data_IF_283915893911
#
_entry.id   IF_283915893911
#
_cell.length_a   1.000
_cell.length_b   1.000
_cell.length_c   1.000
_cell.angle_alpha   90.00
_cell.angle_beta   90.00
_cell.angle_gamma   90.00
#
_symmetry.space_group_name_H-M   'P 1'
#
loop_
_entity.id
_entity.type
_entity.pdbx_description
1 polymer ?
#
# COMPACT_ATOMS: atom_id res chain seq x y z
N UNK A 1 -16.18 -28.07 -0.01
CA UNK A 1 -16.03 -26.80 0.41
C UNK A 1 -16.24 -26.43 1.86
N UNK A 2 -15.18 -26.75 3.31
CA UNK A 2 -15.67 -26.65 4.11
C UNK A 2 -15.83 -25.47 5.04
N UNK A 3 -17.03 -24.19 4.86
CA UNK A 3 -17.24 -23.30 5.43
C UNK A 3 -16.76 -23.41 7.05
N UNK A 4 -15.78 -23.07 7.34
CA UNK A 4 -15.51 -22.68 9.07
C UNK A 4 -16.59 -21.55 9.25
N UNK A 5 -17.34 -21.87 9.56
CA UNK A 5 -18.09 -20.35 10.50
C UNK A 5 -16.86 -19.55 11.36
N UNK A 6 -15.91 -18.86 10.45
CA UNK A 6 -15.23 -17.58 11.58
C UNK A 6 -16.35 -16.51 12.16
N UNK A 7 -16.93 -17.15 13.09
CA UNK A 7 -17.48 -16.21 14.15
C UNK A 7 -16.46 -15.68 14.89
N UNK A 8 -15.90 -14.65 14.52
CA UNK A 8 -14.91 -13.55 15.24
C UNK A 8 -14.75 -13.09 16.76
N UNK A 9 -14.37 -14.11 17.23
CA UNK A 9 -14.42 -13.50 18.75
C UNK A 9 -14.36 -12.19 19.66
N UNK A 10 -15.41 -11.12 19.94
CA UNK A 10 -15.56 -9.76 19.93
C UNK A 10 -14.04 -9.43 19.74
N UNK A 11 -12.76 -9.85 20.79
CA UNK A 11 -11.41 -9.43 20.45
C UNK A 11 -10.72 -8.83 19.04
N UNK A 12 -11.05 -10.48 18.15
CA UNK A 12 -10.74 -10.52 16.93
C UNK A 12 -11.44 -9.45 15.94
N UNK A 13 -12.73 -9.08 16.27
CA UNK A 13 -13.66 -8.18 15.64
C UNK A 13 -12.69 -6.86 15.95
N UNK A 14 -12.83 -6.24 17.01
CA UNK A 14 -12.29 -5.48 17.72
C UNK A 14 -11.22 -4.84 16.87
N UNK A 15 -9.82 -5.82 16.72
CA UNK A 15 -9.00 -6.06 16.21
C UNK A 15 -8.89 -5.35 14.53
N UNK A 16 -9.97 -6.38 13.68
CA UNK A 16 -9.69 -6.23 12.78
C UNK A 16 -10.50 -5.10 12.30
N UNK A 17 -11.77 -4.45 13.27
CA UNK A 17 -12.16 -2.91 12.92
C UNK A 17 -11.48 -2.31 13.48
N UNK A 18 -10.58 -2.08 14.15
CA UNK A 18 -9.62 -1.42 14.49
C UNK A 18 -8.32 -1.07 13.45
N UNK A 19 -8.06 -2.32 12.89
CA UNK A 19 -6.92 -2.26 11.98
C UNK A 19 -7.71 -1.73 10.55
N UNK A 20 -8.63 -2.08 10.15
CA UNK A 20 -9.34 -1.84 9.59
C UNK A 20 -9.83 -0.55 9.17
N UNK A 21 -10.43 0.46 10.13
CA UNK A 21 -10.36 1.99 10.48
C UNK A 21 -9.20 2.71 10.43
N UNK A 22 -7.78 2.28 11.04
CA UNK A 22 -6.93 2.82 11.00
C UNK A 22 -6.30 3.09 9.91
N UNK A 23 -6.59 1.61 8.52
CA UNK A 23 -6.10 1.65 7.40
C UNK A 23 -6.92 2.86 6.74
N UNK A 24 -7.90 2.70 6.71
CA UNK A 24 -8.87 3.22 6.00
C UNK A 24 -8.76 4.83 6.56
N UNK A 25 -8.83 5.47 7.58
CA UNK A 25 -8.66 6.60 8.03
C UNK A 25 -6.96 7.34 7.66
N UNK A 26 -6.02 6.31 7.95
CA UNK A 26 -4.81 6.46 7.65
C UNK A 26 -4.09 6.78 6.75
N UNK A 27 -5.08 6.03 5.46
CA UNK A 27 -4.66 6.07 3.94
C UNK A 27 -5.26 7.05 3.41
N UNK A 28 -7.08 6.87 3.39
CA UNK A 28 -7.89 7.88 2.69
C UNK A 28 -8.12 8.85 3.67
N UNK A 29 -8.37 8.71 5.00
CA UNK A 29 -8.62 10.07 5.68
C UNK A 29 -7.33 10.86 5.52
N UNK A 30 -6.00 10.65 5.36
CA UNK A 30 -4.93 11.31 5.49
C UNK A 30 -4.81 12.12 3.79
N UNK A 31 -5.40 11.41 2.81
CA UNK A 31 -4.84 11.50 1.43
C UNK A 31 -6.38 12.95 1.29
N UNK A 32 -7.66 12.37 1.66
CA UNK A 32 -8.52 13.67 1.58
C UNK A 32 -8.69 15.12 2.70
N UNK A 33 -7.63 14.81 3.60
CA UNK A 33 -7.44 15.95 4.49
C UNK A 33 -6.13 16.74 4.10
N UNK A 34 -5.35 16.03 2.98
CA UNK A 34 -3.83 16.83 2.41
C UNK A 34 -5.08 17.19 0.81
N UNK A 35 -5.42 16.80 0.15
CA UNK A 35 -6.54 17.30 -0.97
C UNK A 35 -7.06 18.58 -0.37
N UNK A 36 -7.44 18.88 0.53
CA UNK A 36 -8.18 20.05 0.56
C UNK A 36 -7.02 21.03 0.99
N UNK A 37 -5.64 21.19 0.77
CA UNK A 37 -4.33 21.63 0.48
C UNK A 37 -3.64 21.42 -0.30
N UNK A 38 -3.79 20.79 -1.23
CA UNK A 38 -2.87 20.23 -2.31
C UNK A 38 -3.60 20.04 -3.44
N UNK A 39 -2.96 20.58 -5.07
CA UNK A 39 -3.61 19.90 -5.97
C UNK A 39 -3.64 18.30 -6.22
N UNK A 40 -4.90 17.94 -6.54
CA UNK A 40 -5.00 16.84 -7.15
C UNK A 40 -3.84 16.19 -7.95
N UNK A 41 -3.15 16.96 -8.58
CA UNK A 41 -2.23 16.38 -9.93
C UNK A 41 -0.94 16.26 -8.55
N UNK A 42 -0.50 17.05 -7.52
CA UNK A 42 0.45 16.32 -6.54
C UNK A 42 -0.06 15.43 -5.65
N UNK A 43 -0.97 14.87 -5.60
CA UNK A 43 -1.80 14.08 -4.54
C UNK A 43 -1.44 12.97 -5.88
N UNK A 44 -1.96 12.75 -6.73
CA UNK A 44 -1.95 11.55 -7.06
C UNK A 44 -0.37 10.90 -7.25
N UNK A 45 0.91 12.17 -7.59
CA UNK A 45 2.16 11.75 -7.88
C UNK A 45 2.56 11.13 -6.81
N UNK A 46 2.50 12.34 -5.17
CA UNK A 46 2.71 11.60 -3.89
C UNK A 46 2.23 10.24 -3.53
N UNK A 47 0.94 9.92 -4.01
CA UNK A 47 0.12 8.77 -3.24
C UNK A 47 0.59 7.72 -4.43
N UNK A 48 0.71 8.16 -5.56
CA UNK A 48 1.68 6.82 -7.34
C UNK A 48 3.01 6.24 -6.12
N UNK A 49 3.44 6.95 -4.95
CA UNK A 49 4.59 6.39 -4.97
C UNK A 49 4.46 5.47 -3.91
N UNK A 50 3.16 4.49 -3.43
CA UNK A 50 2.53 3.59 -2.53
C UNK A 50 3.54 2.35 -3.32
N UNK A 51 4.05 1.63 -4.68
CA UNK A 51 4.56 0.69 -4.96
C UNK A 51 5.97 1.07 -4.11
N UNK A 52 6.75 1.92 -4.34
CA UNK A 52 7.65 2.10 -3.57
C UNK A 52 8.09 1.97 -2.21
N UNK A 53 7.00 2.35 -1.64
CA UNK A 53 6.68 2.17 -0.40
C UNK A 53 7.06 0.42 -0.44
N UNK A 54 6.05 0.14 -0.75
CA UNK A 54 5.95 -1.72 -0.82
C UNK A 54 6.88 -2.13 -0.59
N UNK A 55 7.84 -1.81 -2.09
CA UNK A 55 8.96 -2.73 -2.44
C UNK A 55 10.36 -2.56 -0.74
N UNK A 56 10.01 -0.78 -0.14
CA UNK A 56 10.94 -0.79 0.68
C UNK A 56 10.63 -1.41 1.90
N UNK A 57 9.69 -1.71 2.03
CA UNK A 57 9.07 -2.42 3.31
C UNK A 57 9.44 -3.87 2.85
N UNK A 58 8.95 -4.49 2.05
CA UNK A 58 9.16 -5.71 1.91
C UNK A 58 11.19 -6.39 1.84
N UNK A 59 11.61 -5.34 0.98
CA UNK A 59 13.37 -5.39 1.15
C UNK A 59 14.18 -4.93 2.92
N UNK A 60 13.28 -4.41 3.62
CA UNK A 60 13.66 -4.13 5.13
C UNK A 60 12.85 -5.66 5.60
N UNK A 61 11.76 -5.97 5.42
CA UNK A 61 11.57 -6.91 6.20
C UNK A 61 11.67 -8.76 5.81
N UNK A 62 12.63 -8.77 4.66
CA UNK A 62 12.93 -9.76 3.89
C UNK A 62 14.87 -9.74 3.71
N UNK A 63 15.39 -8.06 3.87
CA UNK A 63 16.42 -8.04 4.27
C UNK A 63 17.60 -8.57 2.64
N UNK A 64 16.59 -8.04 1.70
CA UNK A 64 16.85 -8.49 0.43
C UNK A 64 16.48 -7.03 -0.80
N UNK A 65 17.93 -7.04 -1.35
CA UNK A 65 17.65 -5.94 -1.91
C UNK A 65 16.32 -6.21 -3.10
N UNK A 66 15.41 -5.25 -3.67
CA UNK A 66 14.52 -5.27 -4.73
C UNK A 66 15.71 -5.57 -5.95
N UNK A 67 14.84 -6.56 -6.62
CA UNK A 67 15.27 -6.89 -7.96
C UNK A 67 15.53 -5.92 -8.93
N UNK A 68 16.33 -5.79 -9.97
CA UNK A 68 16.60 -4.86 -10.83
C UNK A 68 15.44 -4.79 -11.84
N UNK A 69 14.62 -5.64 -12.33
CA UNK A 69 13.73 -5.49 -12.69
C UNK A 69 12.69 -4.81 -12.31
N UNK A 70 12.08 -4.99 -11.00
CA UNK A 70 11.04 -4.37 -9.73
C UNK A 70 11.29 -2.98 -10.05
N UNK A 71 13.19 -2.44 -9.78
CA UNK A 71 12.89 -0.71 -9.74
C UNK A 71 13.21 -0.28 -10.93
N UNK A 72 13.30 -1.17 -12.16
CA UNK A 72 13.12 -0.71 -13.58
C UNK A 72 11.59 -0.02 -14.03
N UNK A 73 10.68 -0.97 -13.49
CA UNK A 73 9.51 -1.00 -13.69
C UNK A 73 8.91 0.22 -12.85
N UNK A 74 8.92 0.19 -11.40
CA UNK A 74 8.91 1.13 -11.00
C UNK A 74 9.75 2.49 -11.37
N UNK A 75 10.70 2.66 -11.64
CA UNK A 75 11.26 4.04 -13.04
C UNK A 75 10.15 4.18 -13.70
N UNK A 76 9.64 3.49 -14.57
CA UNK A 76 8.71 3.40 -16.00
C UNK A 76 7.52 4.05 -15.70
N UNK A 77 6.98 3.49 -14.43
CA UNK A 77 5.48 3.73 -13.69
C UNK A 77 5.90 5.19 -13.41
N UNK A 78 6.62 5.87 -12.83
CA UNK A 78 6.88 6.82 -11.84
C UNK A 78 7.30 8.28 -13.29
N UNK A 79 7.84 7.26 -14.34
CA UNK A 79 8.14 8.50 -15.50
C UNK A 79 6.75 8.89 -16.04
N UNK A 80 5.78 7.79 -15.77
CA UNK A 80 4.39 7.91 -16.56
C UNK A 80 3.70 8.82 -15.34
N UNK A 81 3.66 8.85 -14.33
CA UNK A 81 2.62 9.73 -13.71
C UNK A 81 3.59 10.98 -13.76
N UNK A 82 4.83 11.55 -13.65
CA UNK A 82 5.02 12.59 -14.37
C UNK A 82 4.80 12.96 -14.85
N UNK A 83 4.89 12.03 -16.53
CA UNK A 83 4.51 12.75 -17.65
C UNK A 83 2.97 13.84 -18.06
N UNK A 84 2.32 12.66 -16.88
CA UNK A 84 0.87 13.23 -17.01
C UNK A 84 0.79 14.17 -16.51
N UNK A 85 1.53 14.31 -15.45
CA UNK A 85 1.21 15.61 -13.95
C UNK A 85 1.97 16.78 -14.86
N UNK A 86 2.54 16.54 -15.72
CA UNK A 86 3.52 17.70 -16.57
C UNK A 86 2.62 18.86 -16.86
N UNK A 87 1.78 18.91 -17.03
CA UNK A 87 1.00 20.33 -17.56
C UNK A 87 0.57 20.80 -16.08
N UNK A 88 0.29 19.87 -15.32
CA UNK A 88 -0.20 20.77 -13.39
C UNK A 88 1.02 21.23 -13.20
N UNK A 89 2.11 20.85 -12.99
CA UNK A 89 3.17 21.05 -12.41
C UNK A 89 4.36 22.62 -13.17
N UNK A 90 3.65 22.69 -14.47
CA UNK A 90 4.04 23.94 -15.19
C UNK A 90 3.57 25.04 -15.09
N UNK A 91 2.24 24.89 -14.86
CA UNK A 91 1.31 26.37 -14.51
C UNK A 91 1.22 27.01 -13.10
N UNK A 92 2.04 25.99 -12.36
CA UNK A 92 2.42 26.51 -10.93
C UNK A 92 1.17 25.15 -9.95
N UNK A 93 2.02 24.65 -9.48
CA UNK A 93 1.35 23.96 -8.25
C UNK A 93 1.19 24.79 -6.77
N UNK A 94 0.21 24.48 -6.13
CA UNK A 94 -0.44 24.84 -4.66
C UNK A 94 -0.06 23.83 -3.57
N UNK A 95 0.61 23.21 -2.93
CA UNK A 95 0.58 22.55 -1.90
C UNK A 95 1.20 22.86 -0.74
N UNK A 96 0.80 23.15 0.56
CA UNK A 96 0.89 23.36 2.34
C UNK A 96 2.70 22.02 2.43
N UNK A 97 3.31 22.26 2.68
CA UNK A 97 4.02 21.31 3.20
C UNK A 97 3.76 20.44 4.05
N UNK A 98 2.58 20.37 4.99
CA UNK A 98 1.59 19.45 5.50
C UNK A 98 1.05 18.58 4.42
N UNK A 99 0.24 19.13 3.45
CA UNK A 99 -0.39 18.54 2.76
C UNK A 99 0.46 17.30 2.00
N UNK A 100 1.87 17.67 1.37
CA UNK A 100 2.83 17.02 1.14
C UNK A 100 3.20 15.81 2.14
N UNK A 101 3.55 16.07 3.60
CA UNK A 101 3.78 15.04 4.67
C UNK A 101 2.32 14.36 4.53
N UNK A 102 1.28 14.53 4.37
CA UNK A 102 -0.03 13.97 4.59
C UNK A 102 0.16 12.79 3.43
N UNK A 103 0.45 13.35 2.10
CA UNK A 103 0.57 12.68 1.04
C UNK A 103 1.88 11.53 0.67
N UNK A 104 2.17 11.91 1.35
CA UNK A 104 3.77 10.61 1.56
C UNK A 104 3.62 9.54 2.21
N UNK A 105 3.01 10.22 4.09
CA UNK A 105 2.80 9.33 4.73
C UNK A 105 1.07 8.54 4.67
N UNK A 106 0.62 9.09 3.90
CA UNK A 106 -0.72 8.08 3.72
C UNK A 106 -0.81 6.58 2.95
N UNK A 107 0.12 6.43 1.83
CA UNK A 107 0.45 5.61 1.03
C UNK A 107 1.31 4.42 1.66
N UNK A 108 1.84 5.24 2.58
CA UNK A 108 2.77 4.52 3.98
C UNK A 108 1.90 3.67 4.45
N UNK A 109 1.21 4.20 5.14
CA UNK A 109 0.20 3.55 6.36
C UNK A 109 -0.18 2.14 5.98
N UNK A 110 -0.98 2.42 4.27
CA UNK A 110 -1.85 1.59 3.75
C UNK A 110 -0.83 0.43 3.02
N UNK A 111 0.09 0.80 2.85
CA UNK A 111 1.08 -0.73 2.16
C UNK A 111 1.29 -1.45 3.52
N UNK A 112 1.94 -0.70 4.58
CA UNK A 112 2.12 -1.23 5.64
C UNK A 112 1.08 -2.13 6.27
N UNK A 113 0.17 -1.56 6.34
CA UNK A 113 -1.16 -2.37 6.76
C UNK A 113 -1.11 -3.33 6.47
N UNK A 114 -1.28 -3.47 4.98
CA UNK A 114 -1.92 -4.30 4.02
C UNK A 114 -0.45 -5.22 3.85
N UNK A 115 0.39 -5.08 3.95
CA UNK A 115 1.81 -6.59 3.84
C UNK A 115 1.69 -6.58 5.41
N UNK A 116 1.16 -6.20 6.45
CA UNK A 116 1.12 -7.04 8.10
C UNK A 116 0.11 -7.79 7.96
N UNK A 117 -1.48 -7.43 7.01
CA UNK A 117 -2.25 -8.98 6.69
C UNK A 117 -1.91 -9.76 6.02
N UNK A 118 -1.29 -9.62 4.86
CA UNK A 118 -0.96 -10.35 4.16
C UNK A 118 0.11 -11.42 4.58
N UNK A 119 1.24 -11.24 5.67
CA UNK A 119 2.13 -11.47 6.19
C UNK A 119 1.18 -12.81 7.27
N UNK A 120 0.41 -11.91 8.30
CA UNK A 120 -0.26 -12.86 8.98
C UNK A 120 -1.58 -13.71 8.77
N UNK A 121 -1.80 -13.50 7.73
CA UNK A 121 -2.72 -14.72 6.60
C UNK A 121 -1.72 -16.05 5.85
N UNK A 122 -0.53 -15.65 5.59
CA UNK A 122 0.16 -16.76 5.11
C UNK A 122 0.60 -17.56 6.58
N UNK A 123 1.00 -16.59 7.69
CA UNK A 123 0.90 -17.90 8.76
C UNK A 123 0.24 -18.54 9.26
N UNK A 124 -1.26 -18.22 9.57
CA UNK A 124 -2.55 -18.77 9.90
C UNK A 124 -3.07 -19.96 9.00
N UNK A 125 -2.37 -20.08 7.92
CA UNK A 125 -3.09 -21.21 6.81
C UNK A 125 -1.66 -21.70 6.32
N UNK A 126 -0.67 -22.79 7.05
CA UNK A 126 0.55 -23.31 6.04
C UNK A 126 0.15 -24.40 5.10
N UNK A 127 -1.14 -25.21 5.44
CA UNK A 127 -1.64 -25.97 4.49
C UNK A 127 -2.05 -25.87 3.00
N UNK A 128 -2.40 -24.92 2.41
CA UNK A 128 -2.12 -24.09 1.07
C UNK A 128 -1.30 -24.51 0.23
N UNK A 129 0.09 -23.99 0.51
CA UNK A 129 1.35 -23.73 -0.25
C UNK A 129 1.33 -25.22 -0.57
N UNK A 130 2.04 -26.20 0.79
CA UNK A 130 1.77 -27.74 -0.28
C UNK A 130 0.85 -28.21 -1.09
N UNK A 131 -0.28 -28.03 -1.33
CA UNK A 131 -1.41 -28.54 -2.25
C UNK A 131 -1.07 -28.05 -3.89
N UNK A 132 -0.68 -26.78 -3.70
CA UNK A 132 -0.55 -26.16 -5.05
C UNK A 132 1.20 -26.96 -5.52
N UNK A 133 1.50 -26.76 -4.74
CA UNK A 133 3.18 -27.63 -5.07
C UNK A 133 2.53 -29.23 -5.70
N UNK A 134 2.20 -29.80 -4.91
CA UNK A 134 2.23 -31.38 -5.82
C UNK A 134 0.38 -31.35 -6.61
N UNK A 135 0.43 -30.21 -6.84
CA UNK A 135 -0.76 -30.40 -8.57
C UNK A 135 -0.21 -29.75 -9.69
N UNK A 136 1.29 -29.54 -9.41
CA UNK A 136 1.90 -28.99 -10.70
C UNK A 136 3.37 -30.02 -11.02
N UNK A 137 2.74 -31.39 -10.53
CA UNK A 137 4.08 -32.81 -10.49
C UNK A 137 3.07 -33.83 -10.99
N UNK A 138 1.70 -33.73 -11.09
CA UNK A 138 1.13 -34.70 -11.48
C UNK A 138 0.25 -34.56 -13.41
#
# INVERSE_FOLDING_TARGET
MRGHRLRPTRAEALVLAGSGLLLWVGGNGLVTWAEQRADSGIAALLVGIMPIWGALIEAALDRRAPSPKLVASLLIGFAGVGLLSWPLLRHGTSADVWAVIGLLVAPLTWVAGSIWMARRRRAVDPGRVGLAASSSAA
#
